data_IF_132921331616
#
_entry.id   IF_132921331616
#
_cell.length_a   1.000
_cell.length_b   1.000
_cell.length_c   1.000
_cell.angle_alpha   90.00
_cell.angle_beta   90.00
_cell.angle_gamma   90.00
#
_symmetry.space_group_name_H-M   'P 1'
#
loop_
_entity.id
_entity.type
_entity.pdbx_description
1 polymer ?
#
# COMPACT_ATOMS: atom_id res chain seq x y z
N UNK A 1 -1.75 5.21 23.33
CA UNK A 1 -2.62 6.44 22.90
C UNK A 1 -2.60 6.37 21.65
N UNK A 2 -3.85 6.48 21.42
CA UNK A 2 -3.90 7.21 19.66
C UNK A 2 -3.28 8.19 19.01
N UNK A 3 -3.07 8.45 17.45
CA UNK A 3 -2.57 9.60 17.67
C UNK A 3 -3.59 10.53 17.44
N UNK A 4 -2.59 11.95 17.82
CA UNK A 4 -3.74 13.17 18.07
C UNK A 4 -4.80 13.29 16.77
N UNK A 5 -4.45 13.01 15.81
CA UNK A 5 -5.41 13.49 14.39
C UNK A 5 -6.21 12.44 14.53
N UNK A 6 -6.22 11.37 15.21
CA UNK A 6 -6.78 10.06 15.18
C UNK A 6 -7.62 10.32 16.52
N UNK A 7 -7.71 11.10 17.32
CA UNK A 7 -8.19 10.86 19.14
C UNK A 7 -9.68 12.16 18.72
N UNK A 8 -10.95 10.80 19.19
CA UNK A 8 -11.54 11.70 19.00
C UNK A 8 -11.96 12.62 19.96
N UNK A 9 -12.76 13.74 19.49
CA UNK A 9 -13.15 15.27 20.49
C UNK A 9 -13.86 14.21 21.48
N UNK A 10 -13.70 14.30 23.03
CA UNK A 10 -14.45 13.98 24.04
C UNK A 10 -15.64 13.01 24.01
N UNK A 11 -15.55 11.53 24.40
CA UNK A 11 -16.41 10.43 24.19
C UNK A 11 -17.56 10.51 23.07
N UNK A 12 -16.85 10.68 22.11
CA UNK A 12 -17.48 9.54 20.64
C UNK A 12 -16.53 8.40 20.46
N UNK A 13 -17.51 7.87 19.35
CA UNK A 13 -16.60 6.24 18.55
C UNK A 13 -16.44 7.47 17.19
N UNK A 14 -14.88 6.54 17.09
CA UNK A 14 -13.97 6.83 15.82
C UNK A 14 -14.72 6.07 15.05
N UNK A 15 -15.26 6.47 13.99
CA UNK A 15 -16.16 5.26 12.75
C UNK A 15 -14.86 5.77 11.83
N UNK A 16 -14.64 3.95 10.89
CA UNK A 16 -13.88 4.30 10.03
C UNK A 16 -14.29 3.25 8.94
N UNK A 17 -13.64 3.89 7.76
CA UNK A 17 -14.61 2.75 6.22
C UNK A 17 -13.84 3.01 5.35
N UNK A 18 -13.03 1.69 4.91
CA UNK A 18 -12.36 1.80 3.65
C UNK A 18 -13.63 1.50 1.89
N UNK A 19 -14.75 1.96 2.44
CA UNK A 19 -15.13 2.30 1.33
C UNK A 19 -15.90 3.57 1.53
N UNK A 20 -15.33 4.63 0.15
CA UNK A 20 -15.05 5.46 -0.04
C UNK A 20 -16.40 6.28 -0.88
N UNK A 21 -17.21 5.32 -0.87
CA UNK A 21 -18.98 5.50 -1.28
C UNK A 21 -19.42 5.98 -0.30
N UNK A 22 -19.48 4.67 0.63
CA UNK A 22 -20.29 4.77 1.68
C UNK A 22 -19.70 6.01 2.63
N UNK A 23 -18.82 6.46 2.77
CA UNK A 23 -17.94 7.85 4.01
C UNK A 23 -18.67 8.62 3.46
N UNK A 24 -18.71 8.94 1.77
CA UNK A 24 -19.24 9.75 1.02
C UNK A 24 -20.59 10.27 1.43
N UNK A 25 -21.48 9.16 1.71
CA UNK A 25 -22.53 8.92 1.63
C UNK A 25 -23.47 9.31 3.15
N UNK A 26 -22.63 8.87 4.35
CA UNK A 26 -22.91 9.02 5.65
C UNK A 26 -22.39 10.77 5.81
N UNK A 27 -21.31 11.02 5.54
CA UNK A 27 -20.91 12.59 5.45
C UNK A 27 -21.84 13.62 5.33
N UNK A 28 -22.12 13.48 3.40
CA UNK A 28 -23.48 14.15 3.57
C UNK A 28 -24.87 13.80 3.94
N UNK A 29 -25.14 13.17 5.06
CA UNK A 29 -26.18 12.78 5.62
C UNK A 29 -26.15 13.31 6.80
N UNK A 30 -25.00 13.65 7.70
CA UNK A 30 -24.61 13.95 8.51
C UNK A 30 -24.74 15.59 7.77
N UNK A 31 -23.97 16.14 7.14
CA UNK A 31 -23.95 17.43 6.79
C UNK A 31 -25.26 18.23 6.61
N UNK A 32 -26.16 17.29 6.36
CA UNK A 32 -27.69 17.72 6.08
C UNK A 32 -28.71 17.74 7.45
N UNK A 33 -28.17 17.44 8.41
CA UNK A 33 -28.74 17.34 9.71
C UNK A 33 -27.93 18.00 10.51
N UNK A 34 -26.65 18.94 10.20
CA UNK A 34 -25.91 19.74 10.74
C UNK A 34 -25.76 21.12 10.67
N UNK A 35 -27.02 21.82 10.61
CA UNK A 35 -26.77 23.05 9.76
C UNK A 35 -26.38 24.09 10.67
N UNK A 36 -26.13 23.48 12.31
CA UNK A 36 -25.79 24.32 13.51
C UNK A 36 -24.97 24.23 14.17
N UNK A 37 -23.77 23.77 14.07
CA UNK A 37 -22.63 22.64 14.82
C UNK A 37 -21.38 22.65 13.90
N UNK A 38 -20.17 22.85 14.30
CA UNK A 38 -19.34 22.52 13.47
C UNK A 38 -19.14 21.25 13.94
N UNK A 39 -19.35 20.55 13.64
CA UNK A 39 -19.23 19.07 13.63
C UNK A 39 -18.45 18.30 12.77
N UNK A 40 -16.97 17.75 13.22
CA UNK A 40 -16.29 17.03 12.31
C UNK A 40 -17.00 15.33 11.47
N UNK A 41 -16.76 15.16 10.57
CA UNK A 41 -17.20 14.27 9.80
C UNK A 41 -17.21 12.60 10.98
N UNK A 42 -18.35 12.14 10.45
CA UNK A 42 -18.46 10.84 11.86
C UNK A 42 -17.76 10.12 11.35
N UNK A 43 -17.70 9.81 9.89
CA UNK A 43 -17.10 8.65 9.72
C UNK A 43 -15.89 9.43 8.70
N UNK A 44 -14.50 8.68 8.83
CA UNK A 44 -13.42 8.86 8.41
C UNK A 44 -13.02 8.14 7.30
N UNK A 45 -12.40 8.53 6.25
CA UNK A 45 -12.01 7.26 5.06
C UNK A 45 -10.70 6.60 5.98
N UNK A 46 -10.99 5.47 5.48
CA UNK A 46 -9.57 4.60 6.08
C UNK A 46 -8.73 4.33 4.92
N UNK A 47 -7.86 5.03 4.35
CA UNK A 47 -6.37 4.91 3.17
C UNK A 47 -5.72 4.40 3.97
N UNK A 48 -4.55 3.79 3.32
CA UNK A 48 -3.42 3.14 3.52
C UNK A 48 -2.68 3.95 4.28
N UNK A 49 -2.39 5.17 4.63
CA UNK A 49 -1.64 5.96 4.74
C UNK A 49 -2.18 6.84 6.02
N UNK A 50 -3.64 6.52 6.15
CA UNK A 50 -4.39 6.95 7.69
C UNK A 50 -3.18 6.89 8.97
N UNK A 51 -3.51 7.88 9.91
CA UNK A 51 -2.63 7.44 10.81
C UNK A 51 -2.97 6.35 11.76
N UNK A 52 -4.74 6.27 11.76
CA UNK A 52 -4.37 4.56 12.76
C UNK A 52 -4.15 3.50 12.09
N UNK A 53 -3.77 3.27 10.43
CA UNK A 53 -3.07 2.10 10.18
C UNK A 53 -1.95 2.33 10.46
N UNK A 54 -1.21 3.47 10.55
CA UNK A 54 0.71 3.45 10.56
C UNK A 54 0.47 3.20 12.13
N UNK A 55 -0.06 3.89 13.16
CA UNK A 55 -0.23 3.34 14.73
C UNK A 55 -0.55 1.98 14.60
N UNK A 56 -1.64 1.52 14.56
CA UNK A 56 -1.77 -0.41 14.38
C UNK A 56 -0.60 -1.24 14.01
N UNK A 57 0.48 -0.92 12.90
CA UNK A 57 1.33 -1.16 12.56
C UNK A 57 2.60 -1.27 13.53
N UNK A 58 2.65 -0.05 13.69
CA UNK A 58 3.65 0.04 15.28
C UNK A 58 2.97 -0.49 16.66
N UNK A 59 1.83 -0.48 16.87
CA UNK A 59 1.37 -1.62 17.73
C UNK A 59 1.94 -3.02 17.84
N UNK A 60 1.51 -3.61 16.65
CA UNK A 60 1.99 -5.01 16.01
C UNK A 60 3.14 -5.23 16.43
N UNK A 61 4.01 -4.17 15.76
CA UNK A 61 5.41 -4.51 15.82
C UNK A 61 6.28 -4.34 17.05
N UNK A 62 5.13 -3.41 18.35
CA UNK A 62 5.77 -3.68 19.80
C UNK A 62 5.39 -5.29 20.32
N UNK A 63 4.34 -6.17 19.87
CA UNK A 63 3.87 -6.58 20.60
C UNK A 63 4.20 -8.09 20.16
N UNK A 64 4.85 -8.43 18.60
CA UNK A 64 5.31 -9.25 17.93
C UNK A 64 6.70 -9.42 17.67
N UNK A 65 7.67 -8.55 18.01
CA UNK A 65 8.51 -7.99 17.24
C UNK A 65 8.61 -7.87 15.80
N UNK A 66 9.91 -6.64 15.35
CA UNK A 66 10.00 -6.99 14.54
C UNK A 66 10.27 -7.83 13.39
N UNK A 67 10.78 -9.08 13.97
CA UNK A 67 11.44 -10.41 13.43
C UNK A 67 10.84 -11.37 13.49
N UNK A 68 9.49 -11.79 14.49
CA UNK A 68 8.72 -12.47 14.56
C UNK A 68 7.37 -12.67 13.95
N UNK A 69 6.65 -13.62 13.58
CA UNK A 69 5.77 -13.83 13.10
C UNK A 69 5.14 -14.91 14.33
N UNK A 70 3.74 -13.86 14.62
CA UNK A 70 2.96 -15.14 15.45
C UNK A 70 2.78 -16.23 14.62
N UNK A 71 2.48 -17.74 15.46
CA UNK A 71 2.37 -18.49 15.33
C UNK A 71 0.67 -18.95 15.42
N UNK A 72 -0.40 -18.94 15.09
CA UNK A 72 -1.70 -18.82 15.38
C UNK A 72 -2.33 -20.10 15.13
N UNK A 73 -2.52 -20.68 16.41
CA UNK A 73 -3.57 -22.40 15.89
C UNK A 73 -5.21 -22.33 15.78
N UNK A 74 -5.43 -22.61 14.82
CA UNK A 74 -6.84 -22.56 14.44
C UNK A 74 -7.70 -23.85 14.33
N UNK A 75 -8.38 -24.32 14.49
CA UNK A 75 -9.69 -25.58 14.43
C UNK A 75 -10.04 -25.89 13.26
N UNK A 76 -9.87 -24.67 12.37
CA UNK A 76 -10.51 -24.51 11.05
C UNK A 76 -9.55 -25.24 9.95
N UNK A 77 -8.25 -25.59 10.22
CA UNK A 77 -7.70 -26.16 9.61
C UNK A 77 -7.31 -27.79 9.86
N UNK A 78 -7.03 -28.46 9.24
CA UNK A 78 -6.43 -29.87 9.24
C UNK A 78 -5.12 -29.85 10.28
N UNK A 79 -4.63 -30.69 10.84
CA UNK A 79 -3.53 -30.95 11.47
C UNK A 79 -2.68 -31.52 10.55
N UNK A 80 -1.50 -30.42 10.39
CA UNK A 80 -0.11 -30.69 9.32
C UNK A 80 -0.86 -29.49 8.68
N UNK A 81 -1.78 -29.02 8.20
CA UNK A 81 -2.04 -27.85 7.40
C UNK A 81 -1.29 -26.21 7.80
N UNK A 82 -0.67 -25.83 7.17
CA UNK A 82 -0.05 -24.62 7.58
C UNK A 82 -0.29 -23.23 6.63
N UNK A 83 -0.91 -21.98 6.32
CA UNK A 83 -1.11 -20.72 6.01
C UNK A 83 -0.03 -19.68 6.46
N UNK A 84 0.40 -19.44 5.24
CA UNK A 84 1.52 -18.09 6.14
C UNK A 84 0.70 -17.06 5.27
N UNK A 85 0.28 -15.77 6.29
CA UNK A 85 -0.34 -15.01 5.71
C UNK A 85 1.33 -13.74 5.73
N UNK A 86 1.39 -13.51 4.38
CA UNK A 86 2.50 -12.84 3.68
C UNK A 86 2.32 -11.17 3.20
N UNK A 87 3.17 -10.72 3.32
CA UNK A 87 2.84 -9.17 2.98
C UNK A 87 4.28 -8.93 1.87
N UNK A 88 4.07 -8.16 1.07
CA UNK A 88 5.23 -8.43 0.14
C UNK A 88 5.34 -6.68 -0.17
N UNK A 89 6.39 -5.98 -0.75
CA UNK A 89 6.38 -4.33 -1.34
C UNK A 89 7.83 -4.62 -2.19
N UNK A 90 7.04 -3.81 -3.27
CA UNK A 90 8.17 -3.57 -3.82
C UNK A 90 8.20 -2.03 -4.28
N UNK A 91 9.81 -1.71 -3.56
CA UNK A 91 9.72 0.60 -3.65
C UNK A 91 9.95 0.70 -4.72
N UNK A 92 9.93 2.28 -4.94
CA UNK A 92 9.83 2.91 -6.30
C UNK A 92 11.55 3.62 -5.67
N UNK A 93 12.91 4.20 -6.67
CA UNK A 93 13.93 4.76 -6.58
C UNK A 93 13.47 5.63 -5.06
N UNK A 94 12.69 6.01 -4.58
CA UNK A 94 12.69 7.60 -3.40
C UNK A 94 12.08 6.55 -2.01
N UNK A 95 12.50 4.93 -2.41
CA UNK A 95 11.70 4.05 -1.21
C UNK A 95 10.53 3.74 -0.74
N UNK A 96 9.61 4.40 -1.42
CA UNK A 96 8.40 4.86 -1.46
C UNK A 96 7.25 3.00 -1.74
N UNK A 97 6.62 2.18 -1.04
CA UNK A 97 6.11 1.30 -1.71
C UNK A 97 5.44 1.84 -2.84
N UNK A 98 5.36 1.00 -3.71
CA UNK A 98 4.58 1.22 -5.53
C UNK A 98 3.77 -0.26 -5.50
N UNK A 99 4.06 -1.11 -5.49
CA UNK A 99 3.56 -2.36 -5.41
C UNK A 99 3.63 -3.23 -3.91
N UNK A 100 2.51 -3.33 -3.53
CA UNK A 100 2.32 -3.77 -2.11
C UNK A 100 1.10 -4.97 -1.96
N UNK A 101 1.30 -6.29 -2.08
CA UNK A 101 0.65 -7.00 -1.97
C UNK A 101 0.71 -7.27 -0.49
N UNK A 102 -0.96 -8.37 -0.41
CA UNK A 102 -1.18 -9.28 0.74
C UNK A 102 -1.97 -10.42 0.35
N UNK A 103 -1.12 -11.67 0.89
CA UNK A 103 -1.61 -12.98 0.47
C UNK A 103 -1.38 -14.01 1.35
N UNK A 104 -2.15 -15.12 1.18
CA UNK A 104 -1.95 -16.16 1.89
C UNK A 104 -1.25 -17.58 0.75
N UNK A 105 -0.53 -18.21 1.53
CA UNK A 105 -0.19 -19.14 1.09
C UNK A 105 -0.50 -20.37 1.66
N UNK A 106 -1.24 -21.02 1.12
CA UNK A 106 -1.50 -23.07 1.21
C UNK A 106 -0.42 -23.53 1.23
N UNK A 107 0.10 -24.21 2.50
CA UNK A 107 0.61 -26.04 2.47
C UNK A 107 -0.35 -26.93 3.36
N UNK A 108 -0.23 -28.39 2.76
CA UNK A 108 -0.90 -29.31 3.06
C UNK A 108 0.07 -30.47 3.43
N UNK A 109 0.34 -31.16 4.34
CA UNK A 109 0.73 -32.02 4.55
C UNK A 109 2.72 -31.72 3.98
N UNK A 110 3.06 -30.47 4.69
CA UNK A 110 4.32 -30.02 4.20
C UNK A 110 4.36 -29.51 2.42
N UNK A 111 3.30 -29.82 2.02
CA UNK A 111 3.85 -29.41 0.22
C UNK A 111 3.01 -27.92 -0.18
N UNK A 112 3.29 -27.28 -0.30
CA UNK A 112 2.64 -26.29 -1.30
C UNK A 112 1.21 -26.17 -2.55
N UNK A 113 0.06 -26.08 -2.00
CA UNK A 113 -1.29 -26.24 -2.25
C UNK A 113 -1.25 -25.17 -3.58
N UNK A 114 -1.36 -24.03 -3.08
CA UNK A 114 -2.38 -22.65 -3.02
C UNK A 114 -1.63 -21.21 -2.81
N UNK A 115 -2.28 -20.65 -4.05
CA UNK A 115 -1.84 -18.97 -3.34
C UNK A 115 -3.43 -18.76 -2.34
N UNK A 116 -3.67 -18.11 -1.80
CA UNK A 116 -5.14 -17.51 -1.19
C UNK A 116 -4.77 -15.89 -1.09
N UNK A 117 -5.91 -15.31 -1.92
CA UNK A 117 -6.31 -13.64 -1.48
C UNK A 117 -6.84 -13.95 0.38
N UNK A 118 -6.51 -12.50 0.27
CA UNK A 118 -6.97 -11.94 1.90
C UNK A 118 -7.96 -12.68 2.06
N UNK A 119 -9.40 -12.09 1.25
CA UNK A 119 -10.93 -12.65 1.99
C UNK A 119 -10.22 -14.06 1.99
N UNK A 120 -9.76 -15.07 0.67
CA UNK A 120 -10.09 -16.68 1.03
C UNK A 120 -9.20 -17.00 2.57
N UNK A 121 -8.35 -16.20 2.55
CA UNK A 121 -7.19 -16.47 4.24
C UNK A 121 -7.96 -16.26 5.09
N UNK A 122 -9.37 -15.47 5.35
CA UNK A 122 -9.85 -14.50 6.34
C UNK A 122 -10.88 -15.62 6.69
N UNK A 123 -11.59 -16.19 5.31
CA UNK A 123 -12.66 -16.82 5.41
C UNK A 123 -12.42 -18.42 5.95
N UNK A 124 -11.36 -19.01 5.62
CA UNK A 124 -10.79 -20.44 5.44
C UNK A 124 -10.25 -20.29 7.37
N UNK A 125 -9.38 -19.14 7.69
CA UNK A 125 -8.53 -19.01 9.08
C UNK A 125 -9.98 -18.95 10.12
N UNK A 126 -10.75 -17.57 9.38
CA UNK A 126 -11.32 -17.19 10.51
C UNK A 126 -11.02 -16.37 11.79
N UNK A 127 -10.07 -15.74 11.55
CA UNK A 127 -9.35 -15.63 12.32
C UNK A 127 -9.96 -13.36 12.71
N UNK A 128 -11.02 -13.14 12.04
CA UNK A 128 -11.76 -12.00 12.29
C UNK A 128 -12.69 -12.20 13.31
N UNK A 129 -12.81 -13.08 13.33
CA UNK A 129 -13.86 -13.63 14.89
C UNK A 129 -12.91 -13.69 16.42
N UNK A 130 -13.73 -12.47 16.76
CA UNK A 130 -13.57 -11.91 18.42
C UNK A 130 -13.48 -13.14 19.12
N UNK A 131 -14.75 -14.20 18.57
CA UNK A 131 -15.41 -15.13 19.79
C UNK A 131 -14.25 -16.53 19.92
N UNK A 132 -13.24 -16.29 19.00
CA UNK A 132 -12.45 -17.84 18.64
C UNK A 132 -10.70 -17.70 19.57
N UNK A 133 -10.90 -17.97 20.66
CA UNK A 133 -9.74 -18.09 21.51
C UNK A 133 -8.25 -18.63 20.52
N UNK A 134 -7.66 -18.61 20.54
CA UNK A 134 -6.30 -19.58 20.00
C UNK A 134 -6.44 -21.09 20.40
N UNK A 135 -6.71 -21.84 19.62
CA UNK A 135 -7.39 -23.48 19.61
C UNK A 135 -6.20 -23.71 19.67
N UNK A 136 -6.21 -25.16 21.06
CA UNK A 136 -5.24 -25.97 21.46
C UNK A 136 -3.81 -25.31 21.74
N UNK A 137 -3.65 -26.10 22.21
CA UNK A 137 -2.04 -25.76 22.62
C UNK A 137 -0.54 -25.91 21.56
N UNK A 138 -0.08 -24.94 21.13
CA UNK A 138 1.16 -24.95 20.24
C UNK A 138 2.27 -24.91 20.98
N UNK A 139 2.77 -25.66 20.17
CA UNK A 139 4.65 -26.46 20.96
C UNK A 139 5.43 -25.83 19.84
N UNK A 140 7.10 -25.89 20.47
CA UNK A 140 8.11 -25.30 19.77
C UNK A 140 8.22 -26.18 18.48
N UNK A 141 7.41 -27.59 18.35
CA UNK A 141 7.50 -28.48 17.46
C UNK A 141 6.90 -28.04 16.33
N UNK A 142 5.21 -27.23 16.67
CA UNK A 142 4.40 -27.10 15.32
C UNK A 142 5.23 -25.38 14.88
N UNK A 143 6.10 -24.60 15.76
CA UNK A 143 6.94 -23.72 15.13
C UNK A 143 7.91 -23.90 14.45
N UNK A 144 8.75 -25.13 14.34
CA UNK A 144 9.57 -25.95 13.60
C UNK A 144 9.29 -26.18 12.55
N UNK A 145 8.22 -27.20 12.04
CA UNK A 145 7.63 -27.41 10.94
C UNK A 145 7.07 -26.44 10.22
N UNK A 146 6.72 -25.45 10.80
CA UNK A 146 6.54 -24.23 9.76
C UNK A 146 7.11 -23.58 9.42
N UNK A 147 8.45 -23.27 10.18
CA UNK A 147 9.65 -22.79 9.89
C UNK A 147 10.98 -23.65 8.73
N UNK A 148 10.36 -24.74 8.60
CA UNK A 148 10.52 -25.39 7.60
C UNK A 148 10.23 -25.33 6.31
N UNK A 149 9.09 -24.88 6.38
CA UNK A 149 8.34 -24.43 4.74
C UNK A 149 8.79 -23.26 4.24
N UNK A 150 9.26 -22.45 5.23
CA UNK A 150 9.49 -20.91 5.08
C UNK A 150 10.26 -20.66 3.40
N UNK A 151 11.45 -21.71 3.59
CA UNK A 151 12.39 -21.36 1.77
C UNK A 151 11.41 -21.39 1.28
N UNK A 152 10.03 -22.37 0.61
CA UNK A 152 9.40 -22.38 -0.39
C UNK A 152 8.54 -21.69 -0.59
N UNK A 153 8.00 -21.02 0.94
CA UNK A 153 6.83 -19.57 1.13
C UNK A 153 7.69 -19.01 0.39
N UNK A 154 8.65 -18.19 0.69
CA UNK A 154 9.52 -17.02 0.34
C UNK A 154 9.66 -17.17 -1.43
N UNK A 155 9.88 -18.61 -1.76
CA UNK A 155 10.05 -18.22 -3.06
C UNK A 155 8.40 -18.41 -3.86
N UNK A 156 7.60 -18.67 -3.40
CA UNK A 156 6.78 -18.44 -3.96
C UNK A 156 6.03 -16.88 -3.56
N UNK A 157 5.70 -15.92 -2.65
CA UNK A 157 5.95 -14.96 -2.19
C UNK A 157 6.72 -13.56 -3.70
N UNK A 158 8.18 -14.45 -3.65
CA UNK A 158 8.66 -13.79 -4.98
C UNK A 158 7.68 -14.18 -6.25
N UNK A 159 7.31 -15.06 -6.82
CA UNK A 159 6.74 -15.28 -7.71
C UNK A 159 5.13 -14.14 -7.86
N UNK A 160 4.47 -14.17 -6.59
CA UNK A 160 3.74 -13.56 -6.21
C UNK A 160 3.95 -11.72 -6.56
N UNK A 161 4.98 -11.07 -5.80
CA UNK A 161 5.44 -10.15 -6.45
C UNK A 161 6.12 -9.79 -7.40
N UNK A 162 6.58 -10.40 -8.78
CA UNK A 162 7.14 -10.36 -9.99
C UNK A 162 5.34 -9.94 -10.35
N UNK A 163 4.41 -11.27 -10.77
CA UNK A 163 3.63 -10.87 -11.26
C UNK A 163 2.77 -9.89 -10.69
N UNK A 164 2.95 -9.36 -9.80
CA UNK A 164 2.35 -7.94 -9.00
C UNK A 164 3.16 -6.75 -10.11
N UNK A 165 4.56 -6.80 -10.02
CA UNK A 165 5.28 -6.12 -10.95
C UNK A 165 5.19 -5.79 -12.02
N UNK A 166 4.70 -6.69 -12.41
CA UNK A 166 4.31 -7.08 -14.06
C UNK A 166 3.07 -6.11 -14.45
N UNK A 167 2.00 -6.49 -14.00
CA UNK A 167 0.75 -5.69 -13.38
C UNK A 167 0.94 -4.06 -13.21
N UNK A 168 1.79 -3.79 -12.59
CA UNK A 168 2.45 -2.46 -12.77
C UNK A 168 2.67 -1.43 -13.48
N UNK A 169 3.48 -2.07 -14.12
CA UNK A 169 4.36 -1.92 -15.49
C UNK A 169 3.50 -1.96 -16.74
N UNK A 170 2.35 -2.94 -16.66
CA UNK A 170 1.59 -2.98 -18.03
C UNK A 170 0.60 -1.98 -17.77
N UNK A 171 -0.16 -1.63 -16.20
CA UNK A 171 -1.18 -0.88 -16.50
C UNK A 171 -0.96 0.45 -16.01
N UNK A 172 -0.76 0.84 -14.37
CA UNK A 172 -0.39 2.00 -14.02
C UNK A 172 0.52 3.06 -14.66
N UNK A 173 1.98 2.17 -14.53
CA UNK A 173 3.12 3.08 -15.42
C UNK A 173 2.96 3.28 -16.41
N UNK A 174 2.44 2.69 -17.33
CA UNK A 174 2.43 2.95 -18.80
C UNK A 174 1.07 4.43 -18.53
N UNK A 175 -0.10 4.52 -18.08
CA UNK A 175 -1.19 5.61 -17.83
C UNK A 175 -0.25 7.31 -17.08
N UNK A 176 0.61 7.37 -16.24
CA UNK A 176 1.08 7.91 -15.78
C UNK A 176 2.44 7.95 -16.91
N UNK A 177 3.09 7.80 -18.10
CA UNK A 177 3.90 7.60 -19.24
C UNK A 177 3.10 8.52 -20.19
N UNK A 178 1.84 7.94 -20.34
CA UNK A 178 0.67 8.41 -21.38
C UNK A 178 0.37 10.37 -20.76
N UNK A 179 0.24 10.24 -19.56
CA UNK A 179 0.00 11.75 -18.81
C UNK A 179 1.52 12.60 -19.29
N UNK A 180 2.63 11.87 -19.12
CA UNK A 180 3.77 13.22 -19.15
C UNK A 180 3.52 13.05 -20.85
N UNK A 181 3.14 12.60 -21.65
CA UNK A 181 3.00 12.96 -22.98
C UNK A 181 2.29 14.80 -23.04
N UNK A 182 1.24 14.73 -22.52
CA UNK A 182 0.28 16.02 -22.01
C UNK A 182 1.49 17.19 -21.62
N UNK A 183 1.95 17.05 -20.98
CA UNK A 183 3.18 17.74 -20.49
C UNK A 183 4.44 17.86 -21.84
N UNK A 184 4.73 17.05 -22.13
CA UNK A 184 5.37 17.71 -23.39
C UNK A 184 4.93 18.58 -24.44
N UNK A 185 3.57 18.44 -24.74
CA UNK A 185 2.84 19.32 -25.29
C UNK A 185 2.40 21.02 -24.86
N UNK A 186 2.39 20.66 -23.14
CA UNK A 186 2.18 21.93 -22.39
C UNK A 186 3.76 22.35 -22.38
N UNK A 187 5.01 22.11 -22.53
CA UNK A 187 6.01 22.24 -22.32
C UNK A 187 6.30 23.00 -24.06
N UNK A 188 5.93 22.36 -24.97
CA UNK A 188 6.17 22.64 -26.49
C UNK A 188 5.24 24.48 -26.58
N UNK A 189 3.85 24.40 -25.82
CA UNK A 189 3.20 25.65 -26.02
C UNK A 189 3.80 27.11 -25.13
N UNK A 190 4.56 26.68 -23.89
CA UNK A 190 5.01 27.36 -23.00
C UNK A 190 6.12 28.04 -24.06
N UNK A 191 7.08 27.31 -24.83
CA UNK A 191 8.15 27.35 -25.51
C UNK A 191 7.92 28.22 -26.76
N UNK A 192 6.34 27.87 -27.27
CA UNK A 192 6.05 28.78 -28.12
C UNK A 192 5.90 30.20 -28.40
N UNK A 193 4.89 29.89 -27.25
CA UNK A 193 4.67 31.54 -26.67
C UNK A 193 5.70 32.17 -25.87
N UNK A 194 6.71 31.91 -25.63
CA UNK A 194 8.17 32.30 -25.20
C UNK A 194 8.59 33.26 -26.46
N UNK A 195 8.56 32.17 -27.55
CA UNK A 195 9.10 32.52 -28.75
C UNK A 195 8.48 33.78 -29.51
N UNK A 196 7.04 33.66 -29.47
CA UNK A 196 5.93 34.37 -29.63
C UNK A 196 6.37 35.79 -28.93
N UNK A 197 6.40 35.82 -27.84
CA UNK A 197 6.58 36.94 -27.20
C UNK A 197 8.37 37.97 -27.57
N UNK A 198 8.82 37.15 -27.64
CA UNK A 198 10.49 37.44 -27.79
C UNK A 198 10.46 38.03 -29.41
N UNK A 199 9.81 37.44 -30.50
CA UNK A 199 10.11 38.30 -31.32
C UNK A 199 9.06 39.32 -31.60
N UNK A 200 8.41 39.79 -31.08
CA UNK A 200 7.41 40.75 -30.96
C UNK A 200 8.14 41.97 -30.50
N UNK A 201 9.32 41.74 -29.35
CA UNK A 201 9.90 42.51 -28.92
C UNK A 201 10.96 42.59 -29.41
N UNK A 202 11.89 41.97 -30.28
CA UNK A 202 12.82 41.35 -31.05
C UNK A 202 13.72 42.72 -32.03
N UNK A 203 12.73 44.24 -31.92
CA UNK A 203 13.53 45.00 -32.73
C UNK A 203 14.77 45.58 -31.66
N UNK A 204 14.88 45.07 -30.84
CA UNK A 204 16.16 45.69 -29.94
C UNK A 204 17.27 44.40 -29.45
N UNK A 205 17.28 43.89 -29.93
CA UNK A 205 18.45 42.42 -30.38
C UNK A 205 18.33 41.33 -29.44
N UNK A 206 19.11 40.36 -29.70
CA UNK A 206 18.98 39.17 -28.56
C UNK A 206 19.32 39.61 -27.17
N UNK A 207 17.59 39.03 -26.43
CA UNK A 207 17.78 39.49 -25.13
C UNK A 207 18.04 38.35 -24.17
N UNK A 208 18.60 39.00 -23.46
CA UNK A 208 19.49 37.50 -22.42
C UNK A 208 18.16 37.20 -21.37
N UNK A 209 17.21 38.16 -21.39
CA UNK A 209 15.85 37.33 -20.49
C UNK A 209 15.02 36.39 -20.79
N UNK A 210 14.90 35.80 -22.30
CA UNK A 210 14.55 34.92 -23.17
C UNK A 210 15.33 33.71 -23.04
N UNK A 211 16.98 33.91 -22.88
CA UNK A 211 17.13 32.61 -22.61
C UNK A 211 17.44 32.23 -20.75
N UNK A 212 17.18 33.44 -20.37
CA UNK A 212 17.03 33.18 -18.58
C UNK A 212 15.39 32.55 -18.29
N UNK A 213 14.78 32.85 -19.05
CA UNK A 213 13.29 32.63 -19.20
C UNK A 213 13.32 31.16 -19.55
N UNK A 214 13.68 30.59 -20.75
CA UNK A 214 13.93 29.49 -21.07
C UNK A 214 14.28 28.74 -20.66
N UNK A 215 15.86 28.60 -20.27
CA UNK A 215 16.48 27.53 -18.76
C UNK A 215 15.31 27.72 -17.64
N UNK A 216 14.40 28.50 -17.33
CA UNK A 216 14.07 28.36 -16.21
C UNK A 216 12.79 27.23 -16.05
N UNK A 217 12.12 27.29 -17.66
CA UNK A 217 11.66 26.39 -18.18
C UNK A 217 11.62 25.35 -18.27
N UNK A 218 12.77 24.86 -19.15
CA UNK A 218 13.83 23.34 -19.31
C UNK A 218 13.87 22.71 -17.88
N UNK A 219 14.33 23.55 -16.70
CA UNK A 219 14.82 23.17 -15.36
C UNK A 219 13.72 22.79 -14.53
N UNK A 220 12.31 23.44 -15.00
CA UNK A 220 11.23 23.21 -14.04
C UNK A 220 10.94 22.00 -14.52
N UNK A 221 10.42 21.60 -16.03
CA UNK A 221 10.49 20.75 -16.94
C UNK A 221 11.02 19.26 -16.48
N UNK A 222 12.45 19.52 -16.85
CA UNK A 222 13.47 18.63 -16.27
C UNK A 222 13.29 18.01 -14.88
N UNK A 223 13.12 18.84 -13.58
CA UNK A 223 13.01 18.20 -12.42
C UNK A 223 12.05 17.83 -12.28
N UNK A 224 10.78 18.07 -13.00
CA UNK A 224 9.19 17.30 -12.77
C UNK A 224 9.20 15.77 -13.54
N UNK A 225 10.26 16.06 -14.54
CA UNK A 225 10.28 14.54 -15.12
C UNK A 225 10.81 13.44 -14.32
N UNK A 226 12.33 14.23 -14.03
CA UNK A 226 12.52 13.46 -12.76
C UNK A 226 12.08 12.92 -11.68
N UNK A 227 11.47 13.66 -11.10
CA UNK A 227 10.44 13.74 -10.03
C UNK A 227 9.46 12.51 -9.87
N UNK A 228 8.88 12.45 -11.58
CA UNK A 228 7.94 11.70 -11.83
C UNK A 228 8.67 9.95 -12.29
N UNK A 229 10.02 9.79 -12.66
CA UNK A 229 10.69 8.84 -12.96
C UNK A 229 11.31 8.07 -11.90
N UNK A 230 11.58 9.20 -10.84
CA UNK A 230 12.30 8.00 -9.67
C UNK A 230 11.02 7.92 -8.85
N UNK A 231 9.51 8.44 -9.22
CA UNK A 231 8.30 8.40 -8.19
C UNK A 231 7.36 6.72 -8.89
N UNK A 232 8.39 6.50 -10.23
CA UNK A 232 7.53 5.32 -10.50
C UNK A 232 8.39 4.54 -10.72
N UNK A 233 9.85 4.30 -10.94
CA UNK A 233 10.36 3.49 -11.59
C UNK A 233 10.63 2.34 -10.44
N UNK A 234 10.52 0.97 -10.48
CA UNK A 234 10.83 0.19 -9.35
C UNK A 234 11.66 -0.70 -9.12
N UNK A 235 12.22 -0.72 -7.68
CA UNK A 235 13.15 -2.21 -7.67
C UNK A 235 12.71 -3.18 -7.76
N UNK A 236 12.92 -4.04 -8.98
CA UNK A 236 11.98 -4.77 -9.01
C UNK A 236 13.04 -6.24 -8.15
N UNK A 237 14.04 -6.36 -8.48
CA UNK A 237 15.13 -7.51 -7.65
C UNK A 237 14.94 -7.12 -6.19
N UNK A 238 14.89 -6.09 -5.70
CA UNK A 238 15.01 -6.20 -4.19
C UNK A 238 13.95 -5.99 -3.18
N UNK A 239 12.63 -7.11 -3.90
CA UNK A 239 11.80 -6.94 -2.94
C UNK A 239 11.27 -7.26 -1.64
N UNK A 240 10.46 -6.68 -0.87
CA UNK A 240 10.91 -6.55 0.50
C UNK A 240 9.61 -7.30 0.66
N UNK A 241 10.03 -8.48 1.50
CA UNK A 241 8.92 -10.01 2.30
C UNK A 241 9.13 -9.92 3.59
N UNK A 242 8.08 -9.54 4.34
CA UNK A 242 7.94 -9.81 5.73
C UNK A 242 6.67 -11.55 5.85
N UNK A 243 6.56 -12.19 6.83
CA UNK A 243 5.77 -13.22 7.30
C UNK A 243 4.64 -12.34 8.15
N UNK A 244 3.90 -12.12 8.10
CA UNK A 244 2.67 -10.95 9.19
C UNK A 244 2.49 -11.94 10.35
N UNK A 245 1.51 -13.50 9.95
CA UNK A 245 1.07 -14.35 10.47
C UNK A 245 1.45 -16.09 10.00
N UNK A 246 1.47 -16.74 10.53
CA UNK A 246 1.33 -18.29 10.37
C UNK A 246 0.21 -19.20 11.05
N UNK A 247 -0.46 -19.34 10.33
CA UNK A 247 -1.72 -20.42 10.93
C UNK A 247 -1.43 -21.62 10.47
N UNK A 248 -1.58 -22.41 11.65
CA UNK A 248 -1.78 -23.67 11.72
C UNK A 248 -2.85 -24.57 12.53
N UNK A 249 -3.24 -25.92 11.73
CA UNK A 249 -3.72 -26.69 12.54
C UNK A 249 -3.74 -26.88 13.55
N UNK A 250 -4.51 -27.15 14.33
CA UNK A 250 -4.26 -27.91 15.35
C UNK A 250 -4.51 -28.94 16.13
N UNK A 251 -3.99 -29.83 16.51
CA UNK A 251 -4.24 -31.58 16.88
C UNK A 251 -5.44 -31.30 18.45
N UNK A 252 -6.86 -31.95 18.06
CA UNK A 252 -7.71 -32.22 18.98
C UNK A 252 -7.37 -33.23 20.48
#
# INVERSE_FOLDING_TARGET
VLPPEATPDLDDWLMLSSDKAFVGRENRRSLQRSLEEDSWPRVQYLWRQHPIMQWADDKAGQFFGRQQAPLIGTSTLEDGDVIFCMAGTIPNRRSAPVVDEWFGLEFKNGRFERRLTMDELIKKTQFDRNDRPNAGTLTEEDAREASKLLPEAVKQAKSVLTEAADRYMEGPYLDVYAELGKLDRLKERHEAHLQEKYEQLSIFGPSKKKDAEQRHIDQVFKQFYEWVEDGMEIERDNPYIRVAAVFTGVRA
#
